data_IF_938356180110
#
_entry.id   IF_938356180110
#
_cell.length_a   1.000
_cell.length_b   1.000
_cell.length_c   1.000
_cell.angle_alpha   90.00
_cell.angle_beta   90.00
_cell.angle_gamma   90.00
#
_symmetry.space_group_name_H-M   'P 1'
#
loop_
_entity.id
_entity.type
_entity.pdbx_description
1 polymer ?
#
# COMPACT_ATOMS: atom_id res chain seq x y z
N UNK A 1 -8.79 -10.59 45.89
CA UNK A 1 -8.90 -9.11 45.98
C UNK A 1 -8.24 -8.88 44.09
N UNK A 2 -9.34 -8.85 42.66
CA UNK A 2 -9.03 -8.65 41.80
C UNK A 2 -8.18 -6.97 41.61
N UNK A 3 -7.68 -6.65 41.02
CA UNK A 3 -7.35 -5.48 40.69
C UNK A 3 -8.77 -4.41 39.98
N UNK A 4 -8.97 -2.97 40.69
CA UNK A 4 -10.02 -2.79 39.75
C UNK A 4 -9.66 -2.51 38.30
N UNK A 5 -10.31 -2.90 37.07
CA UNK A 5 -9.97 -2.65 35.87
C UNK A 5 -10.06 -0.95 35.62
N UNK A 6 -8.95 -0.52 35.27
CA UNK A 6 -8.90 1.19 34.99
C UNK A 6 -8.93 1.26 33.74
N UNK A 7 -10.00 0.33 32.68
CA UNK A 7 -10.64 0.74 31.40
C UNK A 7 -11.83 1.13 31.39
N UNK A 8 -11.25 2.26 32.07
CA UNK A 8 -12.95 3.42 31.73
C UNK A 8 -12.55 3.83 30.25
N UNK A 9 -13.62 3.29 29.25
CA UNK A 9 -13.03 4.06 27.69
C UNK A 9 -12.97 5.81 28.08
N UNK A 10 -12.09 6.16 27.10
CA UNK A 10 -11.59 7.41 27.20
C UNK A 10 -12.41 7.81 26.47
N UNK A 11 -13.51 9.52 26.73
CA UNK A 11 -13.61 10.63 26.08
C UNK A 11 -13.43 10.66 24.54
N UNK A 12 -14.78 10.81 23.87
CA UNK A 12 -13.93 11.13 22.46
C UNK A 12 -13.30 12.44 22.58
N UNK A 13 -13.71 13.51 23.70
CA UNK A 13 -12.61 14.72 23.35
C UNK A 13 -10.84 14.37 23.73
N UNK A 14 -11.00 13.33 24.51
CA UNK A 14 -9.12 12.43 24.79
C UNK A 14 -9.04 12.42 23.91
N UNK A 15 -10.12 11.16 23.26
CA UNK A 15 -9.26 10.05 21.98
C UNK A 15 -8.84 11.04 20.47
N UNK A 16 -9.87 12.35 20.51
CA UNK A 16 -9.34 13.40 19.71
C UNK A 16 -7.94 14.05 20.25
N UNK A 17 -7.79 14.40 20.81
CA UNK A 17 -6.53 14.68 21.50
C UNK A 17 -5.32 13.40 21.36
N UNK A 18 -5.52 12.72 21.14
CA UNK A 18 -4.57 11.46 20.82
C UNK A 18 -4.10 11.69 19.29
N UNK A 19 -4.85 12.07 18.60
CA UNK A 19 -4.53 12.18 17.40
C UNK A 19 -3.98 13.98 16.45
N UNK A 20 -3.55 14.61 17.58
CA UNK A 20 -3.29 16.15 17.11
C UNK A 20 -2.37 15.82 16.71
N UNK A 21 -1.04 15.24 17.19
CA UNK A 21 0.17 15.52 17.16
C UNK A 21 0.57 14.67 15.25
N UNK A 22 -0.42 14.07 15.24
CA UNK A 22 -0.87 13.23 13.60
C UNK A 22 -1.54 14.40 12.45
N UNK A 23 -2.00 15.18 13.10
CA UNK A 23 -2.80 16.57 12.45
C UNK A 23 -1.58 17.67 11.90
N UNK A 24 -0.70 17.71 12.76
CA UNK A 24 -0.34 18.50 12.99
C UNK A 24 1.19 18.15 11.57
N UNK A 25 1.27 16.89 12.09
CA UNK A 25 2.67 16.17 11.04
C UNK A 25 2.68 16.16 9.78
N UNK A 26 1.07 16.06 9.34
CA UNK A 26 0.60 15.48 7.98
C UNK A 26 0.35 17.34 7.50
N UNK A 27 0.23 18.78 8.48
CA UNK A 27 0.14 19.72 7.88
C UNK A 27 1.33 20.63 7.34
N UNK A 28 2.47 20.02 8.17
CA UNK A 28 3.79 19.92 8.33
C UNK A 28 4.67 19.40 6.49
N UNK A 29 4.04 18.40 6.79
CA UNK A 29 4.60 17.27 5.47
C UNK A 29 4.12 18.18 4.15
N UNK A 30 2.81 18.56 4.44
CA UNK A 30 1.78 19.13 3.10
C UNK A 30 2.71 20.39 2.57
N UNK A 31 3.09 21.34 4.36
CA UNK A 31 3.58 22.62 3.52
C UNK A 31 4.97 22.30 2.93
N UNK A 32 5.93 21.13 3.59
CA UNK A 32 7.06 20.95 2.86
C UNK A 32 7.25 20.54 1.64
N UNK A 33 6.35 19.43 0.91
CA UNK A 33 6.16 18.47 0.01
C UNK A 33 5.00 19.53 -1.33
N UNK A 34 4.62 20.96 -1.38
CA UNK A 34 3.74 21.57 -2.02
C UNK A 34 3.85 20.81 -3.51
N UNK A 35 4.65 20.11 -3.88
CA UNK A 35 4.71 19.69 -5.34
C UNK A 35 4.42 18.16 -5.32
N UNK A 36 4.29 17.47 -4.21
CA UNK A 36 4.10 16.15 -4.35
C UNK A 36 4.92 14.98 -4.45
N UNK A 37 6.05 15.48 -4.74
CA UNK A 37 7.53 14.65 -5.00
C UNK A 37 7.91 14.03 -4.39
N UNK A 38 7.60 13.53 -2.48
CA UNK A 38 7.33 12.38 -2.23
C UNK A 38 6.65 11.10 -2.70
N UNK A 39 7.16 9.83 -2.63
CA UNK A 39 6.75 8.52 -2.83
C UNK A 39 4.93 8.68 -2.59
N UNK A 40 3.74 8.34 -3.46
CA UNK A 40 2.81 8.35 -2.99
C UNK A 40 2.02 9.54 -2.66
N UNK A 41 2.39 10.60 -2.33
CA UNK A 41 2.28 11.76 -1.62
C UNK A 41 1.59 12.73 -3.33
N UNK A 42 1.30 12.24 -4.52
CA UNK A 42 0.77 13.00 -5.22
C UNK A 42 -0.44 12.31 -5.06
N UNK A 43 -1.14 10.64 -5.02
CA UNK A 43 -2.55 10.27 -4.74
C UNK A 43 -3.00 10.79 -3.79
N UNK A 44 -2.80 10.73 -2.49
CA UNK A 44 -3.18 11.02 -1.40
C UNK A 44 -3.36 12.74 -0.71
N UNK A 45 -2.24 13.37 -1.36
CA UNK A 45 -1.85 15.23 -1.09
C UNK A 45 -2.02 15.53 0.57
N UNK A 46 -1.44 14.44 1.30
CA UNK A 46 -1.61 14.68 2.86
C UNK A 46 -2.77 14.82 3.31
N UNK A 47 -3.60 14.54 2.88
CA UNK A 47 -5.39 14.95 3.22
C UNK A 47 -6.00 13.42 3.49
N UNK A 48 -6.47 13.64 4.87
CA UNK A 48 -7.42 12.79 5.52
C UNK A 48 -8.94 12.99 4.93
N UNK A 49 -9.31 11.69 4.89
CA UNK A 49 -11.23 11.79 4.47
C UNK A 49 -11.67 12.17 6.14
N UNK A 50 -12.89 12.38 5.75
CA UNK A 50 -13.42 12.75 7.20
C UNK A 50 -13.61 11.71 8.17
N UNK A 51 -13.73 11.75 9.17
CA UNK A 51 -13.89 10.94 10.44
C UNK A 51 -15.27 10.10 10.33
N UNK A 52 -15.67 8.45 10.49
CA UNK A 52 -16.80 7.91 10.43
C UNK A 52 -17.86 8.43 11.54
N UNK A 53 -19.05 8.27 11.36
CA UNK A 53 -20.33 8.82 12.27
C UNK A 53 -19.74 7.09 13.62
N UNK A 54 -20.40 7.08 14.79
CA UNK A 54 -20.06 5.99 15.31
C UNK A 54 -21.01 4.81 15.01
N UNK A 55 -22.71 5.67 14.90
CA UNK A 55 -23.33 4.85 14.33
C UNK A 55 -22.95 3.96 13.05
N UNK A 56 -22.47 4.52 12.18
CA UNK A 56 -21.75 4.18 10.76
C UNK A 56 -20.97 2.89 10.76
N UNK A 57 -19.87 3.26 11.88
CA UNK A 57 -18.74 2.02 12.43
C UNK A 57 -19.25 0.90 12.80
N UNK A 58 -20.28 1.21 13.83
CA UNK A 58 -21.27 0.04 14.38
C UNK A 58 -22.36 -0.62 13.70
N UNK A 59 -22.71 -0.29 12.50
CA UNK A 59 -23.41 -0.97 11.19
C UNK A 59 -22.40 -1.65 10.65
N UNK A 60 -21.55 -1.07 10.21
CA UNK A 60 -20.24 -1.95 9.58
C UNK A 60 -19.83 -2.88 10.49
N UNK A 61 -19.44 -2.87 11.66
CA UNK A 61 -18.76 -3.99 12.70
C UNK A 61 -20.41 -4.71 12.85
N UNK A 62 -21.15 -4.69 12.83
CA UNK A 62 -22.70 -5.74 13.24
C UNK A 62 -23.27 -6.15 11.35
N UNK A 63 -22.79 -5.92 10.73
CA UNK A 63 -23.02 -5.98 9.39
C UNK A 63 -22.09 -7.33 8.77
N UNK A 64 -20.77 -7.16 9.03
CA UNK A 64 -19.86 -7.89 8.48
C UNK A 64 -19.58 -9.02 10.18
N UNK A 65 -20.28 -8.75 11.51
CA UNK A 65 -20.46 -9.51 12.15
C UNK A 65 -18.93 -9.60 13.27
N UNK A 66 -18.26 -8.43 12.73
CA UNK A 66 -16.73 -8.46 13.45
C UNK A 66 -16.52 -7.01 14.41
N UNK A 67 -15.67 -7.16 15.23
CA UNK A 67 -15.40 -6.09 16.00
C UNK A 67 -13.94 -5.51 15.34
N UNK A 68 -13.82 -4.48 14.91
CA UNK A 68 -12.28 -3.65 14.53
C UNK A 68 -11.47 -3.24 15.85
N UNK A 69 -10.00 -3.61 15.29
CA UNK A 69 -9.03 -3.63 16.22
C UNK A 69 -9.07 -1.85 17.36
N UNK A 70 -8.99 -2.14 18.57
CA UNK A 70 -9.29 -0.75 18.87
C UNK A 70 -8.41 0.83 18.60
N UNK A 71 -7.21 0.69 18.19
CA UNK A 71 -6.34 1.20 17.74
C UNK A 71 -7.07 1.91 16.21
N UNK A 72 -7.23 0.99 15.21
CA UNK A 72 -7.93 0.98 13.97
C UNK A 72 -9.52 1.82 13.76
N UNK A 73 -10.39 1.36 15.30
CA UNK A 73 -11.47 1.82 15.24
C UNK A 73 -11.58 3.25 16.09
N UNK A 74 -10.48 3.62 16.64
CA UNK A 74 -10.02 4.88 17.26
C UNK A 74 -9.77 5.94 15.90
N UNK A 75 -8.98 5.41 15.01
CA UNK A 75 -8.56 6.20 13.74
C UNK A 75 -9.78 6.70 12.85
N UNK A 76 -10.52 5.41 12.73
CA UNK A 76 -11.70 5.72 11.40
C UNK A 76 -12.88 6.69 12.44
N UNK A 77 -13.12 6.40 13.94
CA UNK A 77 -13.95 7.80 14.02
C UNK A 77 -13.10 8.88 14.90
N UNK A 78 -11.88 9.34 14.69
CA UNK A 78 -11.44 10.46 15.19
C UNK A 78 -10.64 11.48 14.45
N UNK A 79 -9.89 10.52 13.63
CA UNK A 79 -9.01 11.15 12.61
C UNK A 79 -9.37 11.21 11.38
N UNK A 80 -10.06 9.79 10.43
CA UNK A 80 -10.11 10.45 8.84
C UNK A 80 -10.60 8.65 9.02
N UNK A 81 -11.41 8.31 7.32
CA UNK A 81 -11.56 7.24 6.88
C UNK A 81 -10.86 7.61 5.63
N UNK A 82 -9.70 7.08 5.58
CA UNK A 82 -8.72 7.17 4.95
C UNK A 82 -8.06 8.25 3.84
N UNK A 83 -7.85 8.11 3.16
CA UNK A 83 -6.88 9.13 2.47
C UNK A 83 -5.05 9.48 2.48
N UNK A 84 -4.91 10.41 3.28
CA UNK A 84 -3.14 10.35 3.48
C UNK A 84 -2.82 9.33 4.41
N UNK A 85 -2.06 8.40 3.87
CA UNK A 85 -1.32 7.40 4.74
C UNK A 85 0.20 6.26 3.90
N UNK A 86 0.52 5.49 4.73
CA UNK A 86 1.45 5.05 3.66
C UNK A 86 1.36 4.84 2.16
N UNK A 87 2.54 4.57 1.24
CA UNK A 87 2.05 4.79 -0.01
C UNK A 87 1.23 5.79 -0.71
N UNK A 88 0.50 4.35 -1.70
CA UNK A 88 -0.42 5.16 -2.35
C UNK A 88 -1.63 5.80 -1.18
N UNK A 89 -1.67 5.71 -0.21
CA UNK A 89 -2.89 6.58 0.93
C UNK A 89 -3.92 5.10 1.40
N UNK A 90 -4.76 5.69 2.19
CA UNK A 90 -5.83 4.50 2.67
C UNK A 90 -7.02 4.62 2.11
N UNK A 91 -6.93 3.48 2.12
CA UNK A 91 -8.68 3.71 1.41
C UNK A 91 -9.97 3.35 2.55
N UNK A 92 -10.93 4.03 2.19
CA UNK A 92 -12.15 4.61 3.53
C UNK A 92 -12.40 2.60 3.42
N UNK A 93 -12.75 2.52 4.78
CA UNK A 93 -13.85 1.94 5.62
C UNK A 93 -15.23 1.47 5.13
N UNK A 94 -15.18 2.73 4.59
CA UNK A 94 -17.10 2.98 4.60
C UNK A 94 -17.02 2.84 2.66
N UNK A 95 -15.99 1.99 2.40
CA UNK A 95 -16.38 1.53 0.64
C UNK A 95 -17.22 0.53 1.09
N UNK A 96 -18.47 0.34 0.02
CA UNK A 96 -19.32 -0.96 0.18
C UNK A 96 -18.29 -1.98 -0.45
N UNK A 97 -16.95 -2.01 -1.13
CA UNK A 97 -16.16 -2.98 -1.71
C UNK A 97 -15.20 -3.63 -0.46
N UNK A 98 -15.25 -2.62 1.01
CA UNK A 98 -14.56 -3.53 1.81
C UNK A 98 -15.23 -4.58 2.83
N UNK A 99 -16.66 -4.56 2.41
CA UNK A 99 -17.95 -5.30 3.15
C UNK A 99 -17.08 -7.02 3.19
N UNK A 100 -16.96 -7.71 1.86
CA UNK A 100 -16.71 -8.71 1.03
C UNK A 100 -15.46 -9.56 1.89
N UNK A 101 -14.34 -8.76 2.03
CA UNK A 101 -13.33 -8.73 2.96
C UNK A 101 -13.28 -8.62 4.53
N UNK A 102 -13.77 -7.62 5.07
CA UNK A 102 -14.68 -7.50 6.60
C UNK A 102 -14.85 -9.02 7.41
N UNK A 103 -15.78 -8.97 6.31
CA UNK A 103 -16.62 -10.44 6.86
C UNK A 103 -15.71 -11.86 6.94
N UNK A 104 -16.15 -12.83 7.42
CA UNK A 104 -15.72 -13.87 7.99
C UNK A 104 -14.55 -14.24 8.76
N UNK A 105 -13.80 -15.41 8.64
CA UNK A 105 -12.78 -15.32 9.59
C UNK A 105 -11.47 -15.30 8.86
N UNK A 106 -10.10 -14.52 9.01
CA UNK A 106 -9.14 -14.53 8.48
C UNK A 106 -8.30 -16.26 8.77
N UNK A 107 -7.58 -16.73 7.87
CA UNK A 107 -7.51 -18.18 8.02
C UNK A 107 -6.02 -18.25 8.39
N UNK A 108 -5.54 -17.22 8.91
CA UNK A 108 -3.92 -17.19 9.15
C UNK A 108 -3.95 -17.54 10.65
N UNK A 109 -3.05 -18.58 10.93
CA UNK A 109 -2.76 -19.13 11.92
C UNK A 109 -1.82 -19.16 12.35
N UNK A 110 -1.62 -19.70 13.60
CA UNK A 110 0.23 -19.28 14.46
C UNK A 110 0.94 -19.96 13.68
N UNK A 111 0.85 -20.91 12.95
CA UNK A 111 2.26 -21.09 12.19
C UNK A 111 1.91 -20.40 10.88
N UNK A 112 2.64 -19.92 10.14
CA UNK A 112 2.38 -19.41 8.75
C UNK A 112 2.06 -20.41 7.90
N UNK A 113 0.52 -20.57 7.58
CA UNK A 113 0.59 -21.34 7.04
C UNK A 113 0.09 -20.63 5.43
N UNK A 114 0.57 -21.22 4.22
CA UNK A 114 0.50 -20.55 3.37
C UNK A 114 -0.52 -19.50 2.94
N UNK A 115 -0.11 -18.72 2.36
CA UNK A 115 -1.42 -17.36 1.81
C UNK A 115 -2.40 -18.32 1.28
N UNK A 116 -3.94 -17.61 1.42
CA UNK A 116 -4.77 -17.80 0.55
C UNK A 116 -4.36 -18.57 -0.87
N UNK A 117 -4.91 -19.99 -1.34
CA UNK A 117 -4.57 -20.06 -2.84
C UNK A 117 -4.64 -18.56 -3.61
N UNK A 118 -3.93 -18.35 -4.37
CA UNK A 118 -4.15 -17.43 -5.65
C UNK A 118 -5.44 -17.05 -6.06
N UNK A 119 -5.38 -15.87 -5.71
CA UNK A 119 -7.21 -15.94 -6.23
C UNK A 119 -8.44 -15.80 -5.50
N UNK A 120 -7.93 -16.25 -4.02
CA UNK A 120 -9.22 -16.81 -2.95
C UNK A 120 -9.35 -15.54 -2.36
N UNK A 121 -10.18 -14.52 -2.41
CA UNK A 121 -10.35 -13.17 -1.50
C UNK A 121 -10.04 -13.56 -0.31
N UNK A 122 -9.63 -12.63 0.94
CA UNK A 122 -9.26 -12.45 2.28
C UNK A 122 -11.06 -12.21 2.91
N UNK A 123 -11.11 -13.27 4.33
CA UNK A 123 -12.04 -12.92 4.70
C UNK A 123 -11.36 -12.28 6.16
N UNK A 124 -12.34 -11.78 6.96
CA UNK A 124 -11.92 -11.03 8.19
C UNK A 124 -10.68 -10.18 8.08
N UNK A 125 -10.47 -9.12 7.23
CA UNK A 125 -9.52 -8.19 6.94
C UNK A 125 -9.97 -6.73 6.50
N UNK A 126 -9.73 -6.13 6.98
CA UNK A 126 -9.45 -4.11 6.13
C UNK A 126 -8.94 -4.20 5.07
N UNK A 127 -9.33 -4.43 3.60
CA UNK A 127 -8.19 -3.59 2.74
C UNK A 127 -7.55 -1.85 3.35
N UNK A 128 -6.95 -1.80 3.62
CA UNK A 128 -5.77 -0.42 4.12
C UNK A 128 -5.54 0.25 2.86
N UNK A 129 -5.26 -0.11 1.64
CA UNK A 129 -4.75 0.86 1.00
C UNK A 129 -3.63 -0.09 -0.15
N UNK A 130 -2.85 0.12 -1.00
CA UNK A 130 -1.79 0.02 -2.01
C UNK A 130 -0.93 0.46 -1.85
N UNK A 131 0.15 -0.35 -2.06
CA UNK A 131 1.51 0.07 -1.82
C UNK A 131 2.51 -0.03 -3.80
N UNK A 132 1.43 -0.05 -4.59
CA UNK A 132 1.88 0.04 -6.30
C UNK A 132 2.33 -1.43 -6.18
N UNK A 133 2.21 -1.64 -7.52
CA UNK A 133 2.43 -2.96 -8.23
C UNK A 133 1.48 -4.07 -7.71
N UNK A 134 0.52 -3.38 -7.59
CA UNK A 134 -0.80 -4.54 -7.04
C UNK A 134 -0.40 -5.10 -5.46
N UNK A 135 0.18 -4.53 -4.79
CA UNK A 135 0.38 -4.97 -3.64
C UNK A 135 -0.59 -4.19 -2.94
N UNK A 136 -0.79 -5.50 -1.56
CA UNK A 136 -1.94 -4.76 -0.69
C UNK A 136 -1.25 -4.93 0.38
N UNK A 137 -2.49 -3.86 1.58
CA UNK A 137 -2.17 -4.01 2.80
C UNK A 137 -3.30 -4.27 3.65
N UNK A 138 -3.19 -5.23 4.54
CA UNK A 138 -4.27 -5.94 5.32
C UNK A 138 -4.21 -5.88 6.60
N UNK A 139 -5.88 -4.98 7.80
CA UNK A 139 -5.72 -4.97 8.71
C UNK A 139 -5.91 -6.47 9.32
N UNK A 140 -5.98 -7.33 9.81
CA UNK A 140 -6.46 -8.56 10.65
C UNK A 140 -7.47 -7.88 11.31
N UNK A 141 -8.97 -8.43 10.99
CA UNK A 141 -9.55 -7.98 12.02
C UNK A 141 -10.26 -9.10 12.62
N UNK A 142 -10.33 -10.37 12.20
CA UNK A 142 -10.76 -11.23 13.34
C UNK A 142 -9.82 -12.61 12.89
N UNK A 143 -9.81 -13.68 14.26
CA UNK A 143 -8.70 -14.81 13.98
C UNK A 143 -7.50 -14.34 14.76
N UNK A 144 -6.57 -15.46 14.58
CA UNK A 144 -5.14 -15.18 15.40
C UNK A 144 -4.43 -14.14 15.32
N UNK A 145 -4.32 -13.94 14.18
CA UNK A 145 -3.31 -12.75 13.90
C UNK A 145 -4.15 -11.13 14.17
N UNK A 146 -5.67 -11.31 14.77
CA UNK A 146 -5.87 -10.24 14.75
C UNK A 146 -5.34 -8.57 15.51
N UNK A 147 -5.14 -7.71 14.81
CA UNK A 147 -4.94 -6.20 14.90
C UNK A 147 -3.48 -6.46 14.41
N UNK A 148 -2.93 -7.48 13.44
CA UNK A 148 -1.86 -7.21 12.70
C UNK A 148 -2.09 -6.57 11.30
N UNK A 149 -0.69 -5.95 11.13
CA UNK A 149 -1.09 -5.53 9.13
C UNK A 149 -0.23 -6.82 8.38
N UNK A 150 -0.77 -7.03 7.50
CA UNK A 150 -0.08 -7.80 7.02
C UNK A 150 0.34 -7.29 5.22
N UNK A 151 1.58 -7.52 4.84
CA UNK A 151 1.04 -7.25 3.07
C UNK A 151 0.67 -8.69 2.66
N UNK A 152 0.06 -8.29 1.18
CA UNK A 152 -0.09 -9.60 0.50
C UNK A 152 0.22 -9.02 -0.84
N UNK A 153 1.61 -9.53 -1.82
CA UNK A 153 2.32 -8.89 -3.02
C UNK A 153 1.96 -10.39 -3.88
N UNK A 154 0.77 -10.89 -4.13
CA UNK A 154 0.97 -12.06 -4.85
C UNK A 154 1.73 -12.44 -6.35
N UNK A 155 2.05 -11.51 -7.03
CA UNK A 155 2.92 -11.36 -8.25
C UNK A 155 4.24 -12.02 -8.08
N UNK A 156 4.78 -11.80 -6.79
CA UNK A 156 5.67 -11.92 -6.02
C UNK A 156 6.22 -13.30 -4.95
N UNK A 157 4.86 -13.74 -4.50
CA UNK A 157 4.90 -14.62 -3.79
C UNK A 157 5.13 -14.27 -2.39
N UNK A 158 5.02 -12.98 -2.11
CA UNK A 158 4.86 -12.62 -0.34
C UNK A 158 3.54 -12.59 -0.06
N UNK A 159 3.52 -12.84 1.02
CA UNK A 159 2.36 -12.60 2.32
C UNK A 159 3.04 -12.86 3.33
N UNK A 160 3.53 -11.22 4.62
CA UNK A 160 4.14 -11.36 5.45
C UNK A 160 3.84 -10.42 6.38
N UNK A 161 3.57 -10.32 7.44
CA UNK A 161 3.23 -9.17 8.26
C UNK A 161 4.23 -8.05 8.48
N UNK A 162 3.57 -6.93 8.82
CA UNK A 162 4.55 -5.25 8.14
C UNK A 162 4.80 -4.43 9.40
N UNK A 163 3.45 -5.20 10.14
CA UNK A 163 3.89 -4.30 11.71
C UNK A 163 2.26 -5.15 12.81
N UNK A 164 2.72 -5.22 13.93
CA UNK A 164 2.40 -5.73 15.47
C UNK A 164 0.45 -5.00 15.27
N UNK A 165 0.35 -3.55 14.92
CA UNK A 165 -1.03 -3.18 15.21
C UNK A 165 -1.16 -1.69 14.08
N UNK A 166 -2.26 -1.38 14.21
CA UNK A 166 -2.37 -0.47 12.67
C UNK A 166 -1.31 0.99 12.98
N UNK A 167 -1.28 1.36 14.75
CA UNK A 167 -1.25 2.67 15.03
C UNK A 167 0.26 2.70 14.55
N UNK A 168 1.01 1.67 14.87
CA UNK A 168 2.59 1.34 14.36
C UNK A 168 3.03 1.39 13.17
N UNK A 169 2.07 1.03 12.27
CA UNK A 169 1.55 1.07 10.80
C UNK A 169 2.17 2.36 10.47
N UNK A 170 1.11 3.07 10.64
CA UNK A 170 0.47 4.66 10.48
C UNK A 170 1.10 5.34 10.91
N UNK A 171 2.06 5.60 12.11
CA UNK A 171 3.29 6.51 12.42
C UNK A 171 4.59 6.03 12.39
N UNK A 172 4.81 4.54 12.11
CA UNK A 172 6.37 4.39 11.08
C UNK A 172 6.34 5.44 10.00
N UNK A 173 5.30 5.40 8.86
CA UNK A 173 4.99 6.22 7.96
C UNK A 173 5.46 7.55 8.01
N UNK A 174 4.86 8.01 9.04
CA UNK A 174 4.50 9.81 9.20
C UNK A 174 6.21 10.20 9.92
N UNK A 175 6.81 9.32 10.91
CA UNK A 175 8.67 8.96 10.96
C UNK A 175 9.44 8.98 10.16
N UNK A 176 9.03 7.95 9.30
CA UNK A 176 9.83 8.02 8.19
C UNK A 176 9.78 9.03 6.69
N UNK A 177 9.07 9.62 6.80
CA UNK A 177 8.46 10.56 6.20
C UNK A 177 9.27 12.05 6.85
N UNK A 178 9.53 12.13 7.96
CA UNK A 178 9.65 13.26 8.48
C UNK A 178 11.39 13.23 8.24
N UNK A 179 11.71 12.12 8.53
CA UNK A 179 13.50 11.65 9.16
C UNK A 179 13.83 11.61 8.01
N UNK A 180 12.92 12.36 6.77
CA UNK A 180 13.65 11.92 4.90
C UNK A 180 14.00 10.43 4.48
N UNK A 181 13.43 9.51 5.78
CA UNK A 181 13.83 7.92 5.07
C UNK A 181 12.99 7.76 3.70
N UNK A 182 13.46 6.45 3.19
CA UNK A 182 12.48 6.06 2.34
C UNK A 182 12.25 4.97 2.92
N UNK A 183 10.73 4.49 2.66
CA UNK A 183 10.48 3.46 3.49
C UNK A 183 10.68 2.09 2.86
N UNK A 184 11.13 1.12 4.13
CA UNK A 184 12.00 -0.46 3.67
C UNK A 184 11.26 -0.76 2.48
N UNK A 185 11.52 -1.56 1.35
CA UNK A 185 10.91 -1.93 0.35
C UNK A 185 10.44 -3.39 0.91
N UNK A 186 9.18 -4.00 1.32
CA UNK A 186 8.74 -5.18 1.34
C UNK A 186 8.80 -6.07 0.04
N UNK A 187 9.26 -6.10 -0.81
CA UNK A 187 9.09 -7.09 -2.02
C UNK A 187 10.90 -7.02 -1.96
N UNK A 188 11.24 -8.47 -2.17
CA UNK A 188 13.17 -8.58 -2.36
C UNK A 188 13.57 -7.99 -3.27
N UNK A 189 14.62 -7.47 -3.65
CA UNK A 189 15.31 -7.25 -5.14
C UNK A 189 15.50 -8.19 -5.69
N UNK A 190 15.20 -7.85 -7.48
CA UNK A 190 14.61 -9.17 -8.35
C UNK A 190 13.81 -10.12 -7.95
N UNK A 191 12.87 -10.37 -7.45
CA UNK A 191 11.58 -10.75 -7.27
C UNK A 191 10.23 -10.01 -8.23
N UNK A 192 10.69 -8.93 -8.14
CA UNK A 192 9.87 -8.31 -8.86
C UNK A 192 9.34 -8.11 -10.82
N UNK A 193 8.41 -8.25 -11.27
CA UNK A 193 8.12 -8.74 -12.34
C UNK A 193 8.35 -7.34 -13.73
N UNK A 194 8.47 -6.01 -12.78
CA UNK A 194 8.92 -5.26 -14.31
C UNK A 194 10.64 -5.13 -14.24
N UNK A 195 11.05 -5.88 -13.14
CA UNK A 195 12.46 -5.64 -13.32
C UNK A 195 13.27 -6.35 -14.17
N UNK A 196 12.63 -7.57 -13.68
CA UNK A 196 12.42 -8.99 -15.14
C UNK A 196 12.42 -8.57 -16.39
N UNK A 197 11.25 -7.93 -16.68
CA UNK A 197 10.65 -8.10 -17.58
C UNK A 197 11.29 -6.74 -18.40
N UNK A 198 11.91 -5.68 -17.40
CA UNK A 198 12.82 -4.95 -18.09
C UNK A 198 14.86 -5.80 -18.62
N UNK A 199 14.85 -6.33 -17.84
CA UNK A 199 16.29 -7.25 -17.59
C UNK A 199 15.57 -7.96 -19.33
N UNK A 200 15.07 -8.45 -19.35
CA UNK A 200 15.06 -9.71 -20.42
C UNK A 200 14.91 -8.79 -21.94
N UNK A 201 14.11 -7.82 -21.54
CA UNK A 201 13.93 -6.75 -22.79
C UNK A 201 15.46 -5.74 -23.24
N UNK A 202 16.51 -5.19 -22.24
CA UNK A 202 17.78 -4.70 -22.37
C UNK A 202 18.39 -6.24 -22.41
N UNK A 203 18.26 -7.20 -22.45
CA UNK A 203 19.40 -8.44 -22.91
C UNK A 203 18.62 -8.85 -24.63
N UNK A 204 17.71 -8.75 -24.48
CA UNK A 204 17.32 -8.36 -26.11
C UNK A 204 17.91 -7.82 -26.75
N UNK A 205 17.81 -6.50 -26.57
CA UNK A 205 18.33 -5.22 -27.28
C UNK A 205 20.20 -5.50 -27.38
N UNK A 206 20.88 -5.77 -26.15
CA UNK A 206 22.30 -6.02 -26.58
C UNK A 206 22.63 -6.79 -27.32
N UNK A 207 21.81 -8.30 -27.75
CA UNK A 207 22.03 -8.96 -28.62
C UNK A 207 21.85 -8.10 -30.04
N UNK A 208 20.99 -7.25 -30.39
CA UNK A 208 20.52 -6.53 -31.44
C UNK A 208 21.56 -5.77 -31.78
N UNK A 209 21.81 -5.45 -30.58
CA UNK A 209 22.85 -4.33 -31.03
C UNK A 209 24.34 -4.78 -30.87
N UNK A 210 24.72 -6.04 -30.71
CA UNK A 210 26.23 -6.35 -30.79
C UNK A 210 26.67 -5.91 -29.61
N UNK A 211 26.22 -5.82 -28.39
CA UNK A 211 26.85 -5.54 -27.04
C UNK A 211 26.49 -6.75 -26.46
N UNK A 212 28.14 -6.36 -25.55
CA UNK A 212 28.07 -8.09 -24.47
C UNK A 212 27.39 -7.67 -23.63
N UNK A 213 26.76 -9.12 -23.25
CA UNK A 213 25.56 -9.14 -21.57
C UNK A 213 26.00 -8.59 -20.95
N UNK A 214 25.10 -7.59 -20.03
CA UNK A 214 25.14 -6.76 -19.21
C UNK A 214 26.35 -5.79 -19.15
N UNK A 215 26.69 -5.44 -20.30
CA UNK A 215 27.43 -3.90 -20.85
C UNK A 215 26.64 -3.29 -21.60
N UNK A 216 24.98 -3.47 -22.05
CA UNK A 216 24.26 -2.06 -22.62
C UNK A 216 24.67 -0.89 -21.26
N UNK A 217 25.04 0.32 -21.99
CA UNK A 217 25.36 1.68 -21.21
C UNK A 217 25.43 2.48 -22.55
N UNK A 218 25.18 3.88 -21.86
CA UNK A 218 25.89 5.60 -22.72
C UNK A 218 24.53 5.17 -24.49
N UNK A 219 24.97 5.44 -24.94
CA UNK A 219 24.20 5.52 -26.28
C UNK A 219 23.23 4.17 -26.67
N UNK A 220 23.68 3.61 -26.88
CA UNK A 220 22.88 2.10 -27.00
C UNK A 220 22.37 1.66 -26.05
N UNK A 221 22.08 1.92 -24.75
CA UNK A 221 20.94 2.00 -23.56
C UNK A 221 20.05 3.08 -23.53
N UNK A 222 20.03 4.64 -24.11
CA UNK A 222 19.26 5.19 -24.64
C UNK A 222 18.73 4.95 -25.64
N UNK A 223 19.19 4.39 -27.01
CA UNK A 223 18.41 3.78 -28.18
C UNK A 223 17.73 2.57 -27.47
N UNK A 224 17.89 1.52 -26.80
CA UNK A 224 17.28 0.88 -26.30
C UNK A 224 15.91 1.22 -25.47
N UNK A 225 15.69 2.03 -24.69
CA UNK A 225 15.02 2.87 -24.18
C UNK A 225 13.96 4.35 -24.43
N UNK A 226 14.40 4.36 -25.64
CA UNK A 226 13.61 5.55 -26.16
C UNK A 226 13.10 4.67 -27.30
N UNK A 227 13.45 3.29 -27.38
CA UNK A 227 12.42 2.20 -28.39
C UNK A 227 11.06 1.73 -28.42
N UNK A 228 10.91 2.14 -26.17
CA UNK A 228 9.77 1.71 -25.58
C UNK A 228 8.81 2.70 -26.15
N UNK A 229 8.28 2.29 -26.88
CA UNK A 229 6.67 3.87 -26.97
C UNK A 229 5.79 3.45 -25.57
N UNK A 230 5.04 4.68 -25.86
CA UNK A 230 3.69 4.92 -25.32
C UNK A 230 3.04 3.34 -24.58
N UNK A 231 2.87 3.71 -23.41
CA UNK A 231 1.92 2.59 -22.44
C UNK A 231 2.66 0.92 -23.11
N UNK A 232 4.39 1.06 -23.32
CA UNK A 232 4.95 -0.36 -23.36
C UNK A 232 5.25 -0.75 -22.09
N UNK A 233 5.17 0.00 -21.21
CA UNK A 233 5.30 -0.74 -19.81
C UNK A 233 4.15 -0.78 -18.61
N UNK A 234 3.35 -1.36 -19.10
CA UNK A 234 1.91 -1.65 -17.92
C UNK A 234 2.65 -2.55 -16.57
N UNK A 235 1.77 -1.89 -15.47
CA UNK A 235 1.34 -2.29 -14.39
C UNK A 235 -0.08 -2.46 -14.55
N UNK A 236 -0.35 -3.73 -13.96
CA UNK A 236 -1.69 -4.55 -13.96
C UNK A 236 -1.41 -5.18 -12.82
N UNK A 237 -2.53 -5.73 -12.07
CA UNK A 237 -2.80 -6.50 -11.29
C UNK A 237 -3.18 -7.55 -11.95
N UNK A 238 -2.80 -8.58 -11.10
CA UNK A 238 -2.85 -10.50 -11.00
C UNK A 238 -3.11 -10.94 -10.02
N UNK A 239 -4.18 -11.52 -9.83
CA UNK A 239 -4.47 -12.44 -8.57
C UNK A 239 -5.12 -11.75 -7.28
N UNK A 240 -5.81 -10.65 -7.46
CA UNK A 240 -5.79 -9.72 -6.50
C UNK A 240 -6.97 -10.27 -5.64
N UNK A 241 -6.96 -10.81 -4.25
CA UNK A 241 -7.86 -10.82 -3.27
C UNK A 241 -8.58 -9.83 -2.38
N UNK A 242 -9.06 -8.49 -3.24
CA UNK A 242 -10.03 -8.04 -2.87
C UNK A 242 -10.54 -7.08 -3.78
N UNK A 243 -12.26 -6.97 -3.64
CA UNK A 243 -12.34 -5.76 -4.46
C UNK A 243 -12.13 -4.69 -4.73
N UNK A 244 -11.54 -3.79 -3.84
CA UNK A 244 -10.92 -2.76 -3.83
C UNK A 244 -9.87 -2.22 -4.98
N UNK A 245 -9.38 -3.42 -5.43
CA UNK A 245 -8.31 -3.72 -6.50
C UNK A 245 -8.69 -4.90 -7.44
N UNK A 246 -9.45 -5.16 -8.51
CA UNK A 246 -9.40 -6.30 -9.30
C UNK A 246 -8.36 -6.58 -9.79
N UNK A 247 -8.22 -7.93 -10.16
CA UNK A 247 -7.56 -8.34 -11.46
C UNK A 247 -8.16 -7.36 -12.44
N UNK A 248 -6.74 -7.29 -13.36
CA UNK A 248 -6.70 -6.74 -14.47
C UNK A 248 -6.91 -4.97 -14.50
N UNK A 249 -6.38 -4.49 -13.50
CA UNK A 249 -6.77 -3.04 -13.10
C UNK A 249 -5.33 -2.70 -13.33
N UNK A 250 -4.85 -1.36 -13.86
CA UNK A 250 -3.81 -0.54 -14.36
C UNK A 250 -3.76 -0.25 -12.71
N UNK A 251 -2.18 -0.26 -12.17
CA UNK A 251 -1.94 0.38 -11.07
C UNK A 251 -0.11 1.03 -10.93
N UNK A 252 -0.49 2.50 -10.53
CA UNK A 252 0.71 2.67 -10.09
C UNK A 252 1.87 1.89 -9.70
N UNK A 253 3.34 2.24 -9.94
CA UNK A 253 4.23 1.31 -9.68
C UNK A 253 4.63 1.92 -7.98
N UNK A 254 5.05 -0.03 -7.23
CA UNK A 254 5.49 0.44 -5.99
C UNK A 254 7.02 1.54 -6.09
N UNK A 255 7.48 1.47 -4.72
CA UNK A 255 8.53 2.53 -4.31
C UNK A 255 9.61 1.98 -4.88
N UNK A 256 9.78 0.53 -5.13
CA UNK A 256 11.37 0.35 -5.72
C UNK A 256 11.04 0.25 -7.53
N UNK A 257 9.51 -0.25 -7.95
CA UNK A 257 9.38 -0.01 -9.54
C UNK A 257 9.94 1.74 -10.05
N UNK A 258 9.05 2.29 -8.74
CA UNK A 258 9.90 4.24 -9.03
C UNK A 258 10.61 4.66 -9.17
N UNK A 259 11.19 4.16 -8.08
CA UNK A 259 12.87 4.61 -8.13
C UNK A 259 13.72 3.63 -9.45
N UNK A 260 13.62 2.62 -10.18
CA UNK A 260 13.67 2.10 -11.10
C UNK A 260 13.60 2.95 -12.73
N UNK A 261 12.36 2.77 -12.25
CA UNK A 261 11.46 3.88 -13.74
C UNK A 261 12.25 4.97 -13.44
N UNK A 262 12.59 6.04 -12.66
CA UNK A 262 13.05 7.41 -11.82
C UNK A 262 14.97 7.18 -12.57
N UNK A 263 15.42 6.28 -12.29
CA UNK A 263 16.69 5.67 -13.03
C UNK A 263 16.67 6.11 -14.14
N UNK A 264 16.15 5.03 -14.74
CA UNK A 264 15.65 4.61 -16.02
C UNK A 264 15.65 6.13 -17.25
N UNK A 265 14.99 6.88 -16.44
CA UNK A 265 14.25 7.95 -17.10
C UNK A 265 15.24 8.77 -17.34
N UNK A 266 16.21 9.30 -16.04
CA UNK A 266 17.42 9.55 -16.21
C UNK A 266 18.69 9.45 -17.00
N UNK A 267 18.16 8.09 -17.99
CA UNK A 267 19.03 7.31 -18.90
C UNK A 267 18.17 7.29 -20.59
N UNK A 268 17.25 8.04 -20.02
CA UNK A 268 16.37 7.96 -21.06
C UNK A 268 15.05 7.65 -22.20
N UNK A 269 14.70 6.85 -20.91
CA UNK A 269 12.94 6.32 -21.08
C UNK A 269 12.03 7.75 -20.90
N UNK A 270 11.55 7.33 -22.06
CA UNK A 270 10.52 8.79 -22.01
C UNK A 270 9.63 7.87 -20.79
N UNK A 271 8.63 9.10 -20.25
CA UNK A 271 7.69 8.84 -19.23
C UNK A 271 6.34 8.22 -19.74
N UNK A 272 6.78 8.33 -20.95
CA UNK A 272 5.04 8.15 -21.76
C UNK A 272 5.11 6.54 -21.81
N UNK A 273 5.91 6.26 -21.71
CA UNK A 273 6.85 4.53 -21.90
C UNK A 273 5.80 3.94 -20.68
N UNK A 274 6.09 4.39 -19.81
CA UNK A 274 5.16 3.75 -18.63
C UNK A 274 3.52 4.22 -18.55
N UNK A 275 2.87 3.20 -18.48
CA UNK A 275 1.41 3.45 -18.50
C UNK A 275 1.06 3.86 -17.33
N UNK A 276 -0.25 5.26 -17.03
CA UNK A 276 -0.37 5.17 -16.33
C UNK A 276 -1.91 4.81 -15.76
N UNK A 277 -1.81 4.64 -14.39
CA UNK A 277 -3.01 4.21 -14.45
C UNK A 277 -4.23 5.62 -14.39
N UNK A 278 -5.70 4.96 -14.76
CA UNK A 278 -6.48 6.32 -14.75
C UNK A 278 -6.63 6.78 -13.47
N UNK A 279 -6.87 8.13 -13.67
CA UNK A 279 -7.01 9.04 -12.59
C UNK A 279 -8.16 8.80 -11.79
N UNK A 280 -7.78 8.97 -10.53
CA UNK A 280 -8.67 8.75 -9.52
C UNK A 280 -9.76 9.69 -9.03
#
# INVERSE_FOLDING_TARGET
MRPPSSDRPLSSAARAALWQPVREQLAELAASDPRHLRFGARAHRYLLRPPLAPDRVEHLEREAGVSLPADYRDFVLELGDGGAGPALGLWPLDDPRQLATLAGPCLLGDEERAPPAPGTPWGGVVALGQLGCGHVVYLIVSGARRGQVWLDAPTVGVVAPIAAHFIAYYTSWLTALRDGRWPDAHVPPGACALAQGLSGYLGVMERRLGVAQGQLAGEPLRQALSALGPGSIQLITEQSRTAMLPSGTPVAPCLSCEQLLLSLAAEGLDRAAVAEPPAR
#
